data_IF_358294240775
#
_entry.id   IF_358294240775
#
_cell.length_a   1.000
_cell.length_b   1.000
_cell.length_c   1.000
_cell.angle_alpha   90.00
_cell.angle_beta   90.00
_cell.angle_gamma   90.00
#
_symmetry.space_group_name_H-M   'P 1'
#
loop_
_entity.id
_entity.type
_entity.pdbx_description
1 polymer ?
#
# COMPACT_ATOMS: atom_id res chain seq x y z
N UNK A 1 35.76 -19.19 25.73
CA UNK A 1 34.72 -19.13 27.01
C UNK A 1 35.00 -17.84 27.33
N UNK A 2 33.48 -17.46 27.36
CA UNK A 2 31.73 -17.93 26.70
C UNK A 2 30.98 -16.96 26.04
N UNK A 3 30.54 -17.25 24.67
CA UNK A 3 29.66 -16.72 24.02
C UNK A 3 28.14 -16.27 24.48
N UNK A 4 27.79 -15.45 24.03
CA UNK A 4 25.76 -15.30 23.82
C UNK A 4 25.10 -14.71 24.84
N UNK A 5 24.81 -13.58 24.54
CA UNK A 5 23.70 -12.58 24.65
C UNK A 5 23.04 -11.57 24.27
N UNK A 6 23.06 -12.21 22.57
CA UNK A 6 22.21 -11.09 21.57
C UNK A 6 21.51 -11.85 20.75
N UNK A 7 20.05 -12.57 21.68
CA UNK A 7 18.85 -13.28 20.47
C UNK A 7 17.76 -12.99 21.70
N UNK A 8 17.20 -12.38 21.83
CA UNK A 8 16.00 -12.02 22.99
C UNK A 8 15.48 -10.98 22.81
N UNK A 9 15.50 -9.84 22.39
CA UNK A 9 14.96 -8.34 21.80
C UNK A 9 14.00 -8.53 20.57
N UNK A 10 14.52 -9.14 19.96
CA UNK A 10 13.57 -9.15 18.53
C UNK A 10 12.38 -9.88 18.10
N UNK A 11 11.76 -10.62 19.44
CA UNK A 11 10.85 -11.16 19.57
C UNK A 11 9.76 -10.93 20.19
N UNK A 12 9.67 -10.31 20.79
CA UNK A 12 8.81 -9.06 21.77
C UNK A 12 8.02 -8.30 21.17
N UNK A 13 8.67 -7.62 20.26
CA UNK A 13 8.10 -6.34 19.28
C UNK A 13 7.00 -7.27 18.61
N UNK A 14 6.97 -8.39 17.67
CA UNK A 14 6.11 -8.97 16.70
C UNK A 14 4.85 -9.59 17.67
N UNK A 15 4.60 -10.09 19.03
CA UNK A 15 4.19 -10.51 19.77
C UNK A 15 2.94 -9.43 20.16
N UNK A 16 3.45 -7.99 20.28
CA UNK A 16 3.07 -6.20 21.04
C UNK A 16 1.90 -6.50 19.58
N UNK A 17 2.17 -6.60 18.46
CA UNK A 17 1.57 -6.33 17.23
C UNK A 17 -0.28 -7.28 17.41
N UNK A 18 0.01 -8.18 17.66
CA UNK A 18 -1.02 -9.33 18.18
C UNK A 18 -2.25 -9.09 19.05
N UNK A 19 -1.49 -8.29 20.34
CA UNK A 19 -2.18 -8.60 21.42
C UNK A 19 -3.08 -7.29 21.64
N UNK A 20 -3.14 -6.24 20.79
CA UNK A 20 -3.77 -4.68 20.77
C UNK A 20 -5.21 -5.34 19.75
N UNK A 21 -5.13 -6.27 19.12
CA UNK A 21 -6.45 -6.60 18.40
C UNK A 21 -7.17 -7.12 19.19
N UNK A 22 -7.53 -7.31 20.24
CA UNK A 22 -8.66 -7.66 21.16
C UNK A 22 -9.28 -6.71 22.26
N UNK A 23 -9.15 -5.36 22.16
CA UNK A 23 -9.68 -4.26 23.08
C UNK A 23 -10.42 -3.74 22.93
N UNK A 24 -11.54 -4.05 22.12
CA UNK A 24 -12.88 -2.98 21.69
C UNK A 24 -13.68 -3.26 22.72
N UNK A 25 -13.94 -2.33 24.21
CA UNK A 25 -14.51 -2.22 25.12
C UNK A 25 -15.87 -1.12 24.60
N UNK A 26 -16.75 -1.77 24.40
CA UNK A 26 -18.25 -0.99 24.43
C UNK A 26 -18.74 0.03 25.42
N UNK A 27 -18.83 1.75 25.21
CA UNK A 27 -18.99 2.30 25.89
C UNK A 27 -21.00 3.07 25.24
N UNK A 28 -21.83 2.51 25.90
CA UNK A 28 -22.86 3.09 25.65
C UNK A 28 -24.09 4.34 25.84
N UNK A 29 -24.18 5.19 25.02
CA UNK A 29 -24.46 6.67 25.09
C UNK A 29 -26.16 6.37 25.00
N UNK A 30 -26.76 6.98 26.01
CA UNK A 30 -27.81 7.41 26.41
C UNK A 30 -28.42 8.93 25.87
N UNK A 31 -29.59 8.42 25.23
CA UNK A 31 -30.89 9.92 24.09
C UNK A 31 -30.50 10.88 24.44
N UNK A 32 -30.57 12.18 23.44
CA UNK A 32 -31.17 13.02 23.81
C UNK A 32 -31.59 13.17 22.63
N UNK A 33 -32.91 13.87 21.88
CA UNK A 33 -32.91 14.00 20.87
C UNK A 33 -33.10 15.65 19.83
N UNK A 34 -32.79 15.51 18.78
CA UNK A 34 -33.88 15.81 17.76
C UNK A 34 -33.35 18.10 17.61
N UNK A 35 -32.52 18.02 16.04
CA UNK A 35 -33.68 18.68 14.91
C UNK A 35 -32.97 18.89 14.14
N UNK A 36 -33.47 18.66 12.87
CA UNK A 36 -33.21 18.35 11.45
C UNK A 36 -32.68 19.46 10.62
N UNK A 37 -31.46 19.21 9.68
CA UNK A 37 -31.52 19.49 8.53
C UNK A 37 -31.34 19.14 7.22
N UNK A 38 -32.32 19.07 7.05
CA UNK A 38 -32.38 18.10 5.42
C UNK A 38 -31.55 18.83 4.53
N UNK A 39 -30.37 17.94 3.80
CA UNK A 39 -29.93 17.63 2.38
C UNK A 39 -29.97 16.72 1.79
N UNK A 40 -30.70 16.68 1.07
CA UNK A 40 -30.82 15.38 0.25
C UNK A 40 -29.30 15.51 -0.41
N UNK A 41 -28.09 14.45 0.04
CA UNK A 41 -27.45 13.85 -0.95
C UNK A 41 -27.11 12.43 -0.86
N UNK A 42 -28.12 11.24 -1.52
CA UNK A 42 -27.52 10.30 -1.62
C UNK A 42 -26.21 9.57 -1.61
N UNK A 43 -25.55 9.16 -0.93
CA UNK A 43 -23.97 9.16 -0.54
C UNK A 43 -24.00 7.43 -0.29
N UNK A 44 -24.22 6.68 -1.68
CA UNK A 44 -24.04 5.26 -1.54
C UNK A 44 -22.84 4.73 -0.67
N UNK A 45 -23.41 4.31 0.22
CA UNK A 45 -22.47 4.31 1.32
C UNK A 45 -22.28 2.25 0.84
N UNK A 46 -21.38 1.52 -0.35
CA UNK A 46 -21.02 1.19 -0.49
C UNK A 46 -19.59 0.66 -0.16
N UNK A 47 -19.61 0.21 0.96
CA UNK A 47 -18.69 -0.33 1.54
C UNK A 47 -18.20 -1.29 1.68
N UNK A 48 -18.87 -2.00 0.69
CA UNK A 48 -18.42 -3.72 0.29
C UNK A 48 -17.89 -3.95 -1.08
N UNK A 49 -17.14 -2.73 -1.26
CA UNK A 49 -16.11 -2.88 -2.91
C UNK A 49 -15.36 -3.68 -2.59
N UNK A 50 -14.69 -3.88 -1.65
CA UNK A 50 -13.72 -4.73 -1.60
C UNK A 50 -13.74 -6.43 -1.25
N UNK A 51 -14.75 -6.49 -0.06
CA UNK A 51 -15.17 -7.81 -0.20
C UNK A 51 -15.88 -8.20 -0.88
N UNK A 52 -16.52 -7.89 -1.47
CA UNK A 52 -17.77 -8.77 -2.36
C UNK A 52 -16.63 -8.85 -4.11
N UNK A 53 -15.92 -8.09 -4.56
CA UNK A 53 -15.43 -8.49 -5.60
C UNK A 53 -13.80 -9.29 -5.07
N UNK A 54 -13.28 -9.58 -3.99
CA UNK A 54 -13.03 -10.69 -4.00
C UNK A 54 -13.42 -12.14 -3.23
N UNK A 55 -14.35 -11.94 -2.47
CA UNK A 55 -15.48 -13.56 -2.70
C UNK A 55 -15.89 -13.54 -3.51
N UNK A 56 -16.23 -12.78 -4.26
CA UNK A 56 -17.29 -13.38 -5.74
C UNK A 56 -16.39 -13.71 -6.90
N UNK A 57 -15.43 -13.20 -6.72
CA UNK A 57 -14.35 -13.59 -7.71
C UNK A 57 -13.86 -14.73 -7.63
N UNK A 58 -13.11 -14.77 -6.74
CA UNK A 58 -12.83 -16.60 -6.42
C UNK A 58 -13.78 -17.15 -6.06
N UNK A 59 -15.10 -17.33 -5.30
CA UNK A 59 -16.41 -18.48 -5.17
C UNK A 59 -16.42 -18.49 -7.24
N UNK A 60 -16.91 -17.31 -8.05
CA UNK A 60 -18.06 -17.41 -8.76
C UNK A 60 -16.66 -17.76 -10.03
N UNK A 61 -15.53 -17.57 -10.39
CA UNK A 61 -14.95 -18.83 -11.40
C UNK A 61 -14.25 -20.15 -10.45
N UNK A 62 -14.37 -20.33 -9.29
CA UNK A 62 -14.37 -21.43 -8.96
C UNK A 62 -15.04 -22.93 -9.25
N UNK A 63 -16.50 -21.90 -9.36
CA UNK A 63 -18.19 -23.07 -9.54
C UNK A 63 -17.62 -23.24 -11.23
N UNK A 64 -17.01 -22.79 -12.15
CA UNK A 64 -17.35 -23.13 -13.73
C UNK A 64 -15.83 -23.32 -14.83
N UNK A 65 -14.57 -23.71 -14.02
CA UNK A 65 -13.51 -24.27 -15.06
C UNK A 65 -13.52 -25.34 -14.17
N UNK A 66 -13.16 -26.72 -14.78
CA UNK A 66 -12.59 -27.84 -14.65
C UNK A 66 -11.56 -27.49 -13.87
N UNK A 67 -11.04 -27.58 -12.28
CA UNK A 67 -10.03 -27.26 -11.57
C UNK A 67 -8.98 -28.43 -11.96
N UNK A 68 -8.41 -27.83 -12.98
CA UNK A 68 -7.03 -28.66 -13.01
C UNK A 68 -6.30 -28.22 -11.75
N UNK A 69 -5.91 -29.46 -11.24
CA UNK A 69 -5.22 -29.27 -9.73
C UNK A 69 -4.01 -28.47 -9.51
N UNK A 70 -3.86 -27.12 -8.61
CA UNK A 70 -2.90 -26.33 -8.84
C UNK A 70 -1.68 -26.68 -8.83
N UNK A 71 -0.29 -26.67 -9.87
CA UNK A 71 0.65 -27.10 -9.89
C UNK A 71 1.68 -26.72 -8.57
N UNK A 72 2.25 -27.78 -8.02
CA UNK A 72 3.24 -27.86 -6.70
C UNK A 72 4.56 -27.11 -7.48
N UNK A 73 5.29 -26.01 -6.84
CA UNK A 73 6.36 -25.39 -7.81
C UNK A 73 7.74 -25.67 -6.54
N UNK A 74 8.13 -25.95 -6.65
CA UNK A 74 9.80 -26.00 -5.74
C UNK A 74 10.79 -25.75 -6.39
N UNK A 75 11.12 -25.00 -6.66
CA UNK A 75 12.64 -23.92 -7.14
C UNK A 75 11.64 -22.65 -7.78
N UNK A 76 12.57 -21.80 -7.64
CA UNK A 76 12.51 -20.17 -8.58
C UNK A 76 12.42 -20.46 -10.12
N UNK A 77 13.28 -21.82 -10.49
CA UNK A 77 13.64 -21.78 -11.86
C UNK A 77 12.11 -21.89 -12.24
N UNK A 78 11.65 -22.91 -11.65
CA UNK A 78 10.27 -23.65 -11.62
C UNK A 78 8.84 -22.76 -11.58
N UNK A 79 9.00 -21.55 -11.01
CA UNK A 79 8.16 -20.56 -10.43
C UNK A 79 8.11 -20.01 -11.52
N UNK A 80 9.88 -19.60 -12.41
CA UNK A 80 9.81 -18.07 -13.15
C UNK A 80 9.30 -19.07 -14.46
N UNK A 81 9.84 -20.29 -14.67
CA UNK A 81 9.41 -21.40 -16.49
C UNK A 81 7.57 -21.52 -16.71
N UNK A 82 6.62 -21.46 -14.97
CA UNK A 82 5.41 -21.54 -15.00
C UNK A 82 5.07 -20.44 -15.23
N UNK A 83 5.53 -19.28 -15.12
CA UNK A 83 4.97 -17.72 -15.33
C UNK A 83 4.87 -17.43 -16.69
N UNK A 84 6.06 -18.05 -17.29
CA UNK A 84 6.53 -17.68 -18.54
C UNK A 84 6.18 -18.24 -19.46
N UNK A 85 5.68 -19.24 -19.39
CA UNK A 85 5.05 -20.28 -19.83
C UNK A 85 3.46 -20.50 -19.88
N UNK A 86 3.24 -19.79 -19.08
CA UNK A 86 1.42 -20.05 -19.13
C UNK A 86 0.65 -19.16 -20.32
N UNK A 87 0.07 -20.03 -20.88
CA UNK A 87 -0.66 -20.05 -21.91
C UNK A 87 -2.44 -20.24 -21.74
N UNK A 88 -3.18 -20.27 -20.90
CA UNK A 88 -4.21 -20.44 -20.24
C UNK A 88 -4.56 -18.82 -19.89
N UNK A 89 -6.06 -18.96 -20.02
CA UNK A 89 -6.10 -17.10 -19.37
C UNK A 89 -6.55 -17.40 -17.56
N UNK A 90 -6.25 -18.47 -16.97
CA UNK A 90 -6.04 -18.65 -15.86
C UNK A 90 -4.90 -19.72 -15.55
N UNK A 91 -3.93 -19.77 -15.17
CA UNK A 91 -2.82 -20.43 -14.47
C UNK A 91 -2.69 -19.91 -13.09
N UNK A 92 -2.70 -21.35 -12.09
CA UNK A 92 -2.21 -20.97 -10.60
C UNK A 92 -1.45 -22.62 -9.75
N UNK A 93 -0.86 -22.02 -9.21
CA UNK A 93 0.57 -22.67 -8.84
C UNK A 93 0.28 -22.86 -7.30
N UNK A 94 1.08 -23.31 -6.39
CA UNK A 94 1.54 -23.65 -5.54
C UNK A 94 2.69 -23.47 -4.95
N UNK A 95 3.55 -22.77 -4.12
CA UNK A 95 4.46 -23.11 -3.51
C UNK A 95 4.90 -23.90 -2.36
N UNK A 96 5.67 -24.59 -2.16
CA UNK A 96 6.27 -25.56 -1.13
C UNK A 96 6.54 -24.01 -0.28
N UNK A 97 6.60 -24.47 1.46
CA UNK A 97 6.83 -23.60 2.05
C UNK A 97 8.08 -23.97 2.50
N UNK A 98 8.72 -22.68 1.56
CA UNK A 98 10.21 -22.40 1.87
C UNK A 98 10.66 -20.78 1.01
N UNK A 99 11.72 -21.12 0.78
CA UNK A 99 12.72 -19.39 0.07
C UNK A 99 13.13 -20.11 -0.89
N UNK A 100 12.61 -18.91 -1.97
CA UNK A 100 12.72 -18.61 -3.74
C UNK A 100 13.71 -17.60 -3.44
N UNK A 101 15.02 -17.79 -3.60
CA UNK A 101 15.60 -16.69 -4.16
C UNK A 101 15.75 -16.55 -5.78
N UNK A 102 15.47 -15.56 -5.71
CA UNK A 102 15.41 -14.62 -7.41
C UNK A 102 16.77 -14.56 -7.93
N UNK A 103 17.03 -15.38 -9.09
CA UNK A 103 18.16 -14.85 -9.72
C UNK A 103 17.84 -14.21 -11.04
N UNK A 104 17.36 -13.78 -11.47
CA UNK A 104 16.25 -12.89 -12.61
C UNK A 104 15.32 -12.89 -12.07
N UNK A 105 14.96 -11.36 -12.50
CA UNK A 105 13.21 -11.24 -12.33
C UNK A 105 12.67 -11.47 -13.65
N UNK A 106 11.32 -11.45 -13.27
CA UNK A 106 10.26 -12.07 -14.58
C UNK A 106 9.48 -11.04 -14.68
N UNK A 107 8.74 -11.09 -16.12
CA UNK A 107 7.87 -10.03 -17.75
C UNK A 107 6.89 -11.39 -17.18
N UNK A 108 5.35 -10.92 -16.11
CA UNK A 108 4.35 -11.56 -16.47
C UNK A 108 3.24 -10.29 -17.97
N UNK A 109 3.25 -11.44 -19.14
CA UNK A 109 2.30 -10.89 -20.36
C UNK A 109 3.12 -10.22 -21.38
N UNK A 110 4.07 -11.22 -21.35
CA UNK A 110 5.11 -11.13 -22.60
C UNK A 110 4.44 -11.55 -24.18
N UNK A 111 3.21 -11.96 -24.33
CA UNK A 111 2.66 -12.64 -25.22
C UNK A 111 1.63 -11.79 -25.76
N UNK A 112 1.73 -11.26 -27.52
CA UNK A 112 1.01 -10.13 -27.98
C UNK A 112 0.10 -10.70 -28.77
N UNK A 113 -1.19 -11.86 -28.08
CA UNK A 113 -2.18 -12.32 -28.36
C UNK A 113 -3.21 -11.12 -28.36
N UNK A 114 -3.01 -10.74 -27.49
CA UNK A 114 -3.77 -10.01 -26.88
C UNK A 114 -4.90 -9.67 -26.30
N UNK A 115 -4.86 -11.09 -25.59
CA UNK A 115 -6.03 -11.77 -24.30
C UNK A 115 -5.33 -11.64 -22.74
N UNK A 116 -6.26 -11.04 -22.02
CA UNK A 116 -6.30 -10.79 -20.63
C UNK A 116 -5.95 -12.62 -20.04
N UNK A 117 -4.85 -12.23 -19.05
CA UNK A 117 -4.63 -13.80 -17.92
C UNK A 117 -4.76 -13.11 -17.02
N UNK A 118 -4.69 -14.23 -16.24
CA UNK A 118 -4.27 -14.18 -14.71
C UNK A 118 -4.20 -15.43 -14.02
N UNK A 119 -2.77 -14.68 -13.69
CA UNK A 119 -1.94 -15.82 -12.83
C UNK A 119 -2.16 -15.87 -11.18
N UNK A 120 -2.16 -16.99 -10.62
CA UNK A 120 -2.22 -16.87 -9.29
C UNK A 120 -0.93 -17.85 -8.59
N UNK A 121 -0.44 -17.16 -7.36
CA UNK A 121 0.58 -17.74 -6.64
C UNK A 121 0.23 -17.75 -5.54
N UNK A 122 -0.34 -18.90 -5.11
CA UNK A 122 -0.46 -19.43 -3.93
C UNK A 122 0.40 -19.53 -2.95
N UNK A 123 1.24 -19.02 -1.88
CA UNK A 123 2.56 -18.75 -1.43
C UNK A 123 2.88 -20.12 -0.53
N UNK A 124 1.77 -20.51 0.68
CA UNK A 124 1.39 -21.80 1.20
C UNK A 124 2.92 -21.23 2.68
N UNK A 125 3.07 -19.66 2.78
CA UNK A 125 3.85 -19.33 3.69
C UNK A 125 5.41 -19.24 3.26
N UNK A 126 5.55 -19.21 1.80
CA UNK A 126 6.63 -19.45 0.75
C UNK A 126 7.35 -17.96 1.10
N UNK A 127 8.53 -17.73 0.85
CA UNK A 127 9.34 -16.53 1.14
C UNK A 127 9.64 -16.45 -0.20
N UNK A 128 9.54 -15.36 -1.03
CA UNK A 128 10.45 -14.74 -2.21
C UNK A 128 11.35 -13.91 -2.14
N UNK A 129 12.50 -14.26 -2.21
CA UNK A 129 14.00 -13.33 -1.70
C UNK A 129 14.54 -12.60 -2.81
N UNK A 130 14.62 -11.60 -2.79
CA UNK A 130 15.64 -10.42 -3.57
C UNK A 130 17.03 -10.72 -3.71
N UNK A 131 17.61 -10.92 -2.30
CA UNK A 131 18.88 -11.22 -2.40
C UNK A 131 19.36 -9.76 -2.09
N UNK A 132 18.50 -8.52 -1.48
CA UNK A 132 18.77 -6.84 -2.23
C UNK A 132 19.35 -6.95 -3.04
N UNK A 133 19.37 -7.23 -4.89
CA UNK A 133 19.65 -7.31 -6.09
C UNK A 133 18.70 -7.10 -6.92
N UNK A 134 17.57 -8.29 -6.89
CA UNK A 134 16.52 -8.37 -7.73
C UNK A 134 15.47 -7.84 -7.46
N UNK A 135 14.44 -7.76 -8.40
CA UNK A 135 13.25 -7.28 -8.52
C UNK A 135 12.27 -8.98 -8.70
N UNK A 136 11.19 -8.80 -8.15
CA UNK A 136 10.71 -9.81 -8.26
C UNK A 136 9.85 -9.67 -9.76
N UNK A 137 8.77 -9.32 -10.32
CA UNK A 137 8.07 -9.56 -11.13
C UNK A 137 7.73 -8.12 -11.67
N UNK A 138 7.43 -7.94 -12.72
CA UNK A 138 6.52 -6.99 -13.82
C UNK A 138 5.60 -7.46 -14.47
N UNK A 139 4.38 -6.27 -14.03
CA UNK A 139 2.98 -7.28 -14.65
C UNK A 139 2.39 -6.08 -15.74
N UNK A 140 2.16 -6.78 -16.89
CA UNK A 140 1.63 -5.78 -17.94
C UNK A 140 0.72 -5.12 -17.85
N UNK A 141 0.13 -4.76 -18.96
CA UNK A 141 -1.61 -4.31 -19.15
C UNK A 141 -2.07 -5.59 -19.48
N UNK A 142 -3.31 -5.49 -18.72
CA UNK A 142 -4.11 -6.33 -19.44
C UNK A 142 -3.75 -7.65 -18.68
N UNK A 143 -3.03 -8.24 -18.26
CA UNK A 143 -2.64 -9.07 -17.26
C UNK A 143 -2.61 -8.95 -15.69
N UNK A 144 -3.19 -9.98 -15.09
CA UNK A 144 -3.57 -10.42 -13.54
C UNK A 144 -2.39 -10.69 -12.93
N UNK A 145 -2.38 -10.15 -11.96
CA UNK A 145 -1.40 -11.37 -10.73
C UNK A 145 -2.09 -11.09 -9.75
N UNK A 146 -2.14 -12.38 -9.28
CA UNK A 146 -2.78 -12.88 -7.84
C UNK A 146 -1.63 -13.37 -6.40
N UNK A 147 -1.77 -12.63 -5.72
CA UNK A 147 -0.74 -12.93 -4.67
C UNK A 147 -1.03 -13.23 -3.60
N UNK A 148 -0.75 -14.73 -3.07
CA UNK A 148 -1.66 -14.99 -1.71
C UNK A 148 -1.25 -15.72 -0.44
N UNK A 149 -0.73 -15.32 0.33
CA UNK A 149 -0.11 -16.36 1.55
C UNK A 149 1.73 -16.12 1.31
N UNK A 150 1.96 -15.38 1.05
CA UNK A 150 3.26 -15.45 0.93
C UNK A 150 4.38 -14.13 1.36
N UNK A 151 5.93 -14.35 1.56
CA UNK A 151 6.49 -12.97 1.87
C UNK A 151 7.62 -12.58 1.00
N UNK A 152 7.73 -11.25 0.23
CA UNK A 152 8.19 -10.84 -0.45
C UNK A 152 9.47 -9.99 -0.11
N UNK A 153 10.45 -10.52 0.08
CA UNK A 153 11.72 -9.39 0.56
C UNK A 153 13.04 -9.33 0.21
N UNK A 154 13.65 -8.33 1.07
CA UNK A 154 14.97 -8.38 0.13
C UNK A 154 14.85 -7.79 -1.21
N UNK A 155 14.12 -7.12 -2.03
CA UNK A 155 14.09 -7.19 -3.27
C UNK A 155 15.00 -5.68 -3.19
N UNK A 156 15.33 -5.45 -4.71
CA UNK A 156 15.73 -4.25 -5.17
C UNK A 156 15.48 -3.83 -6.70
N UNK A 157 15.40 -2.74 -7.01
CA UNK A 157 15.19 -2.29 -8.06
C UNK A 157 15.41 -0.49 -8.36
N UNK A 158 15.38 0.23 -9.75
CA UNK A 158 15.01 1.49 -9.41
C UNK A 158 13.37 2.34 -9.00
N UNK A 159 12.32 0.95 -9.57
CA UNK A 159 11.14 1.24 -9.38
C UNK A 159 10.08 -0.30 -9.00
N UNK A 160 9.70 0.25 -7.66
CA UNK A 160 8.66 -1.49 -7.81
C UNK A 160 9.73 -2.55 -7.27
N UNK A 161 10.26 -2.59 -5.67
CA UNK A 161 11.43 -3.07 -5.85
C UNK A 161 11.00 -4.76 -5.92
N UNK A 162 9.75 -4.96 -5.63
CA UNK A 162 9.05 -5.58 -5.58
C UNK A 162 8.58 -6.56 -6.98
N UNK A 163 7.19 -5.19 -7.00
CA UNK A 163 6.63 -5.71 -8.09
C UNK A 163 6.15 -4.15 -8.72
N UNK A 164 6.30 -4.46 -10.11
CA UNK A 164 6.00 -3.10 -11.13
C UNK A 164 4.32 -3.83 -11.73
N UNK A 165 3.72 -2.78 -11.67
CA UNK A 165 2.36 -3.24 -12.35
C UNK A 165 1.60 -2.60 -12.83
N UNK A 166 1.41 -2.84 -14.57
CA UNK A 166 0.88 -2.31 -15.38
C UNK A 166 -0.13 -2.49 -15.43
N UNK A 167 -0.73 -3.69 -14.85
CA UNK A 167 -2.43 -4.46 -15.05
C UNK A 167 -3.14 -4.22 -13.83
N UNK A 168 -3.29 -5.27 -13.62
CA UNK A 168 -3.76 -5.46 -12.37
C UNK A 168 -3.26 -6.67 -10.88
N UNK A 169 -2.98 -6.39 -9.94
CA UNK A 169 -2.19 -7.02 -8.96
C UNK A 169 -3.41 -6.86 -8.02
N UNK A 170 -3.66 -8.44 -7.29
CA UNK A 170 -4.20 -8.23 -6.15
C UNK A 170 -3.35 -9.18 -4.68
N UNK A 171 -2.99 -8.60 -3.67
CA UNK A 171 -2.11 -8.75 -2.76
C UNK A 171 -2.95 -9.18 -1.90
N UNK A 172 -3.34 -10.49 -1.31
CA UNK A 172 -3.94 -11.01 0.00
C UNK A 172 -3.06 -11.87 0.87
N UNK A 173 -3.12 -11.40 2.14
CA UNK A 173 -1.92 -12.30 3.41
C UNK A 173 -1.21 -12.24 2.94
N UNK A 174 0.08 -10.96 2.33
CA UNK A 174 1.57 -10.69 1.59
C UNK A 174 2.31 -9.61 2.90
N UNK A 175 3.36 -10.47 2.87
CA UNK A 175 4.63 -9.65 3.67
C UNK A 175 5.32 -8.73 2.75
N UNK A 176 5.20 -7.48 2.22
CA UNK A 176 6.45 -6.83 1.93
C UNK A 176 7.49 -6.24 2.43
N UNK A 177 8.67 -7.31 2.43
CA UNK A 177 9.28 -6.99 3.83
C UNK A 177 10.69 -6.36 3.67
N UNK A 178 11.33 -5.02 4.05
CA UNK A 178 12.48 -4.24 3.41
C UNK A 178 13.07 -4.10 2.17
N UNK A 179 11.80 -4.20 1.46
CA UNK A 179 12.06 -3.81 -0.15
C UNK A 179 12.70 -2.56 -0.21
N UNK A 180 13.58 -2.40 -1.19
CA UNK A 180 14.05 -0.98 -1.50
C UNK A 180 14.06 -0.67 -2.93
N UNK A 181 13.62 0.07 -3.29
CA UNK A 181 13.50 0.92 -4.61
C UNK A 181 14.48 2.49 -4.74
N UNK A 182 15.03 2.61 -5.48
CA UNK A 182 15.95 3.77 -5.92
C UNK A 182 14.92 5.08 -5.97
N UNK A 183 13.80 4.96 -6.57
CA UNK A 183 12.81 6.65 -6.60
C UNK A 183 11.54 6.29 -6.76
N UNK A 184 10.62 5.26 -6.74
CA UNK A 184 9.48 5.05 -6.84
C UNK A 184 9.03 3.93 -5.95
N UNK A 185 8.08 3.49 -5.20
CA UNK A 185 7.22 2.01 -4.38
C UNK A 185 8.33 1.38 -4.21
N UNK A 186 8.80 1.26 -3.02
CA UNK A 186 10.00 0.54 -2.23
C UNK A 186 9.53 -0.74 -2.37
N UNK A 187 8.17 -1.28 -2.37
CA UNK A 187 7.89 -2.37 -2.59
C UNK A 187 7.15 -2.52 -3.67
N UNK A 188 6.12 -2.08 -4.51
CA UNK A 188 5.26 -1.59 -5.38
C UNK A 188 4.90 -0.69 -6.24
N UNK A 189 5.45 -0.17 -7.32
CA UNK A 189 4.99 0.49 -8.09
C UNK A 189 4.07 0.31 -9.40
N UNK A 190 2.72 1.34 -9.36
CA UNK A 190 2.12 0.70 -10.34
C UNK A 190 1.56 2.15 -10.83
N UNK A 191 0.70 1.58 -12.33
CA UNK A 191 0.12 2.42 -13.23
C UNK A 191 -1.54 1.72 -13.38
N UNK A 192 -1.22 0.15 -13.23
CA UNK A 192 -2.63 -0.21 -13.09
C UNK A 192 -3.20 -0.06 -11.77
N UNK A 193 -4.29 -1.34 -11.65
CA UNK A 193 -5.12 -1.33 -10.42
C UNK A 193 -4.34 -2.20 -9.79
N UNK A 194 -3.94 -1.83 -8.11
CA UNK A 194 -3.61 -2.53 -7.18
C UNK A 194 -5.08 -3.05 -6.16
N UNK A 195 -5.14 -4.24 -5.35
CA UNK A 195 -6.16 -4.64 -4.53
C UNK A 195 -5.34 -5.01 -3.29
N UNK A 196 -5.68 -4.63 -2.11
CA UNK A 196 -4.38 -5.11 -0.88
C UNK A 196 -5.38 -5.39 0.21
N UNK A 197 -5.18 -6.49 0.66
CA UNK A 197 -6.51 -6.99 1.76
C UNK A 197 -5.80 -7.86 2.50
N UNK A 198 -6.28 -8.80 3.62
CA UNK A 198 -6.16 -9.89 4.07
C UNK A 198 -4.99 -9.61 5.17
N UNK A 199 -4.78 -9.14 5.73
CA UNK A 199 -3.65 -8.53 6.77
C UNK A 199 -2.43 -8.38 6.12
N UNK A 200 -2.44 -7.98 4.76
CA UNK A 200 -1.16 -7.40 3.92
C UNK A 200 -0.62 -6.50 4.68
N UNK A 201 0.74 -6.72 4.80
CA UNK A 201 1.57 -6.33 6.06
C UNK A 201 2.89 -5.84 4.45
N UNK A 202 2.83 -4.22 4.98
CA UNK A 202 4.33 -3.87 4.14
C UNK A 202 5.01 -3.33 5.74
N UNK A 203 6.33 -3.31 5.45
CA UNK A 203 7.21 -3.35 6.49
C UNK A 203 8.84 -2.80 6.05
N UNK A 204 8.83 -1.78 6.78
CA UNK A 204 10.54 -1.65 6.15
C UNK A 204 10.61 -1.69 5.17
N UNK A 205 9.85 -0.88 4.15
CA UNK A 205 10.15 -0.27 2.39
C UNK A 205 10.76 0.87 2.66
N UNK A 206 11.27 0.72 1.58
CA UNK A 206 12.02 2.16 1.55
C UNK A 206 12.73 2.45 0.03
N UNK A 207 12.90 3.84 -0.08
CA UNK A 207 13.23 4.82 -1.05
C UNK A 207 14.24 5.47 -0.66
N UNK A 208 15.73 4.79 -1.56
CA UNK A 208 16.92 5.36 -1.37
C UNK A 208 17.19 6.98 -1.43
N UNK A 209 16.33 7.70 -3.00
CA UNK A 209 16.72 8.46 -3.82
C UNK A 209 15.54 9.68 -3.35
N UNK A 210 15.39 9.79 -2.58
CA UNK A 210 13.84 10.32 -2.12
C UNK A 210 13.87 12.02 -2.53
N UNK A 211 14.97 12.30 -2.59
CA UNK A 211 15.04 13.69 -3.02
C UNK A 211 14.71 14.03 -4.40
N UNK A 212 15.13 13.14 -5.14
CA UNK A 212 14.84 13.08 -6.61
C UNK A 212 14.00 12.07 -7.25
N UNK A 213 13.33 10.81 -6.14
CA UNK A 213 12.22 9.98 -6.65
C UNK A 213 11.02 10.66 -6.09
N UNK A 214 9.88 10.18 -6.99
CA UNK A 214 8.74 10.58 -6.87
C UNK A 214 7.89 10.54 -5.33
N UNK A 215 8.18 8.99 -4.61
CA UNK A 215 7.93 8.81 -3.66
C UNK A 215 7.03 7.38 -3.35
N UNK A 216 6.44 7.30 -2.44
CA UNK A 216 5.90 6.05 -2.18
C UNK A 216 7.08 4.87 -1.45
N UNK A 217 7.42 5.02 0.10
CA UNK A 217 8.24 4.02 0.39
C UNK A 217 7.91 2.27 0.07
N UNK A 218 6.34 2.12 0.72
CA UNK A 218 5.81 1.25 0.14
C UNK A 218 5.03 0.95 -1.13
N UNK A 219 4.06 1.59 -1.39
CA UNK A 219 3.78 1.66 -2.62
C UNK A 219 3.62 2.79 -3.23
N UNK A 220 3.97 3.07 -5.02
CA UNK A 220 3.92 4.33 -5.53
C UNK A 220 2.72 4.11 -6.61
N UNK A 221 1.98 5.36 -6.70
CA UNK A 221 0.65 4.61 -7.85
C UNK A 221 0.02 6.10 -8.82
N UNK A 222 -0.02 6.01 -10.00
CA UNK A 222 -1.00 6.53 -10.72
C UNK A 222 -2.29 5.91 -10.96
N UNK A 223 -2.98 4.63 -10.64
CA UNK A 223 -4.09 4.38 -11.25
C UNK A 223 -4.73 3.63 -9.86
N UNK A 224 -5.91 2.87 -9.92
CA UNK A 224 -6.80 2.92 -8.81
C UNK A 224 -5.67 1.87 -7.15
N UNK A 225 -6.26 2.21 -6.39
CA UNK A 225 -5.75 1.56 -5.38
C UNK A 225 -7.21 1.45 -4.03
N UNK A 226 -7.12 0.04 -3.89
CA UNK A 226 -8.39 -0.59 -2.64
C UNK A 226 -7.16 -1.06 -1.52
N UNK A 227 -7.24 -1.14 -0.34
CA UNK A 227 -6.44 -1.60 0.85
C UNK A 227 -7.63 -1.58 1.67
N UNK A 228 -7.63 -2.91 2.53
CA UNK A 228 -8.17 -3.42 3.37
C UNK A 228 -7.46 -4.29 4.62
N UNK A 229 -7.70 -4.23 5.61
CA UNK A 229 -7.44 -4.84 6.20
C UNK A 229 -5.85 -5.16 6.67
N UNK A 230 -4.95 -3.76 6.61
CA UNK A 230 -3.47 -3.86 5.93
C UNK A 230 -3.00 -3.37 7.33
N UNK A 231 -1.13 -3.49 7.37
CA UNK A 231 -0.30 -2.54 8.04
C UNK A 231 0.46 -2.22 6.86
N UNK A 232 1.02 -0.97 7.09
CA UNK A 232 2.04 -0.34 7.12
C UNK A 232 2.80 0.54 7.91
N UNK A 233 4.06 -0.30 7.98
CA UNK A 233 4.89 -0.13 9.23
C UNK A 233 6.39 0.17 8.85
N UNK A 234 7.13 1.34 9.65
CA UNK A 234 8.23 1.56 9.42
C UNK A 234 8.95 1.73 7.73
N UNK A 235 7.84 2.35 7.34
CA UNK A 235 8.13 2.68 5.48
C UNK A 235 8.71 4.02 5.40
N UNK A 236 9.85 4.19 4.80
CA UNK A 236 10.83 5.13 4.93
C UNK A 236 10.75 5.92 3.37
N UNK A 237 10.44 6.81 3.12
CA UNK A 237 10.59 7.65 2.15
C UNK A 237 12.35 8.54 2.27
N UNK A 238 13.03 8.41 2.16
CA UNK A 238 14.40 9.01 2.66
C UNK A 238 14.65 10.43 1.94
N UNK A 239 14.88 11.61 3.03
CA UNK A 239 14.69 12.50 2.25
C UNK A 239 16.13 12.94 3.62
N UNK A 240 16.87 14.24 3.08
CA UNK A 240 17.36 15.19 4.06
C UNK A 240 16.64 16.46 4.40
N UNK A 241 16.47 16.59 5.71
CA UNK A 241 16.18 17.95 6.45
C UNK A 241 16.51 19.50 5.33
N UNK A 242 17.98 19.38 5.03
CA UNK A 242 19.00 20.09 4.73
C UNK A 242 18.24 20.63 2.77
N UNK A 243 17.98 19.52 2.02
CA UNK A 243 17.66 20.13 1.04
C UNK A 243 17.08 20.89 0.30
N UNK A 244 17.16 22.01 0.11
CA UNK A 244 16.40 23.70 0.08
C UNK A 244 15.63 23.48 -0.97
N UNK A 245 15.82 22.72 -2.27
CA UNK A 245 15.23 21.95 -3.71
C UNK A 245 14.47 21.00 -3.36
N UNK A 246 14.10 20.06 -2.13
CA UNK A 246 13.74 18.61 -2.72
C UNK A 246 12.32 19.09 -2.55
N UNK A 247 11.24 18.21 -3.90
CA UNK A 247 9.99 18.03 -3.79
C UNK A 247 9.45 16.71 -3.64
N UNK A 248 10.87 15.44 -3.04
CA UNK A 248 10.68 14.35 -3.51
C UNK A 248 10.53 13.64 -1.78
N UNK A 249 10.47 12.28 -1.78
CA UNK A 249 10.17 11.23 -0.44
C UNK A 249 8.47 11.78 -0.29
N UNK A 250 7.79 11.99 -1.32
CA UNK A 250 6.46 12.02 -0.45
C UNK A 250 5.79 10.36 -0.51
N UNK A 251 4.67 10.66 0.75
CA UNK A 251 4.18 9.32 1.07
C UNK A 251 5.33 8.44 1.41
N UNK A 252 6.06 8.83 2.96
CA UNK A 252 6.69 8.03 3.77
C UNK A 252 6.13 6.24 3.55
N UNK A 253 4.73 5.98 3.62
CA UNK A 253 4.62 4.65 3.11
C UNK A 253 3.49 4.64 1.45
N UNK A 254 2.46 5.19 1.30
CA UNK A 254 1.90 5.39 -0.20
C UNK A 254 1.89 6.53 -0.66
N UNK A 255 2.47 6.97 -2.00
CA UNK A 255 2.27 8.08 -2.87
C UNK A 255 1.10 8.08 -4.21
N UNK A 256 0.08 8.33 -3.97
CA UNK A 256 -0.80 8.79 -5.31
C UNK A 256 -0.48 10.01 -6.06
N UNK A 257 -0.27 9.96 -7.32
CA UNK A 257 0.17 10.74 -7.88
C UNK A 257 -0.78 11.01 -9.07
N UNK A 258 -1.13 11.97 -9.65
CA UNK A 258 -2.08 12.63 -11.03
C UNK A 258 -2.89 10.97 -11.11
N UNK A 259 -3.65 10.51 -10.09
CA UNK A 259 -4.72 9.58 -10.34
C UNK A 259 -5.86 10.34 -10.54
N UNK A 260 -6.69 10.13 -11.60
CA UNK A 260 -7.89 10.09 -11.79
C UNK A 260 -9.24 8.94 -11.14
N UNK A 261 -8.28 7.62 -10.85
CA UNK A 261 -9.31 6.53 -10.19
C UNK A 261 -9.23 6.54 -9.13
N UNK A 262 -9.91 5.88 -8.43
CA UNK A 262 -10.63 5.72 -6.80
C UNK A 262 -9.21 5.42 -6.14
N UNK A 263 -9.31 5.96 -4.91
CA UNK A 263 -8.58 5.66 -4.18
C UNK A 263 -9.53 5.50 -2.17
N UNK A 264 -9.40 3.84 -2.03
CA UNK A 264 -10.34 3.65 -1.08
C UNK A 264 -9.56 2.93 0.11
N UNK A 265 -9.26 3.22 1.15
CA UNK A 265 -8.51 2.51 2.32
C UNK A 265 -9.40 2.55 3.28
N UNK A 266 -9.64 1.42 3.87
CA UNK A 266 -10.39 0.96 5.09
C UNK A 266 -9.57 0.11 6.19
N UNK A 267 -9.85 -0.03 7.30
CA UNK A 267 -9.56 -1.06 8.40
C UNK A 267 -7.73 -1.14 8.30
N UNK A 268 -7.07 -0.37 8.02
CA UNK A 268 -5.24 0.08 8.06
C UNK A 268 -5.28 0.87 8.90
N UNK A 269 -3.39 0.07 9.25
CA UNK A 269 -2.59 0.91 10.44
C UNK A 269 -1.53 1.21 9.92
N UNK A 270 -1.69 2.66 10.34
CA UNK A 270 -0.18 3.12 9.65
C UNK A 270 0.81 3.67 10.56
N UNK A 271 2.00 3.11 10.80
CA UNK A 271 2.81 3.22 12.11
C UNK A 271 4.33 3.52 11.77
N UNK A 272 4.53 4.51 12.45
CA UNK A 272 6.28 5.08 11.75
C UNK A 272 6.17 4.97 10.83
N UNK A 273 5.77 5.55 10.18
CA UNK A 273 6.13 5.74 8.46
C UNK A 273 7.02 7.17 8.74
N UNK A 274 7.60 7.40 7.20
CA UNK A 274 8.52 8.82 7.41
C UNK A 274 8.71 9.06 6.16
N UNK A 275 8.69 10.19 5.58
CA UNK A 275 8.39 11.01 4.42
C UNK A 275 8.39 12.33 4.63
N UNK A 276 8.23 13.40 3.82
CA UNK A 276 8.84 14.40 3.88
C UNK A 276 7.31 15.25 3.42
N UNK A 277 6.73 14.26 2.71
CA UNK A 277 4.84 14.75 2.18
C UNK A 277 4.53 13.68 2.82
N UNK A 278 3.38 13.94 3.95
CA UNK A 278 2.84 13.13 3.82
C UNK A 278 3.36 11.49 4.95
N UNK A 279 3.34 11.51 6.09
CA UNK A 279 4.32 11.16 7.05
C UNK A 279 3.98 9.19 6.28
N UNK A 280 2.89 9.46 6.05
CA UNK A 280 2.12 7.38 5.85
C UNK A 280 1.97 8.03 4.17
N UNK A 281 1.06 9.09 4.07
CA UNK A 281 0.35 9.13 2.72
C UNK A 281 0.62 10.62 2.19
N UNK A 282 0.61 10.97 0.47
CA UNK A 282 0.73 11.53 -0.03
C UNK A 282 -0.78 11.42 -1.01
N UNK A 283 -1.21 12.04 -1.16
CA UNK A 283 -2.53 11.92 -2.40
C UNK A 283 -2.41 13.40 -3.18
N UNK A 284 -2.23 13.70 -4.54
CA UNK A 284 -1.58 14.67 -5.04
C UNK A 284 -2.32 14.47 -6.62
N UNK A 285 -2.85 15.56 -7.43
CA UNK A 285 -3.09 15.99 -8.65
C UNK A 285 -2.96 17.10 -8.67
N UNK A 286 -1.38 17.31 -9.20
CA UNK A 286 -0.87 18.19 -10.07
C UNK A 286 -1.66 19.08 -11.19
N UNK A 287 -2.33 18.36 -11.76
CA UNK A 287 -3.30 18.58 -12.90
C UNK A 287 -4.83 19.08 -12.56
N UNK A 288 -5.04 19.47 -11.09
CA UNK A 288 -6.30 19.98 -10.62
C UNK A 288 -7.42 19.50 -11.15
N UNK A 289 -7.27 18.26 -12.14
CA UNK A 289 -8.89 17.62 -11.65
C UNK A 289 -9.71 17.05 -11.10
N UNK A 290 -9.37 16.79 -9.77
CA UNK A 290 -10.10 16.40 -8.32
C UNK A 290 -10.93 15.45 -9.07
N UNK A 291 -10.86 14.32 -9.42
CA UNK A 291 -11.49 13.20 -10.28
C UNK A 291 -11.51 11.62 -9.03
N UNK A 292 -12.76 11.26 -9.50
CA UNK A 292 -12.25 9.90 -8.52
C UNK A 292 -12.64 10.16 -7.23
N UNK A 293 -12.92 8.97 -6.29
CA UNK A 293 -13.31 9.15 -5.00
C UNK A 293 -12.17 8.81 -4.44
N UNK A 294 -11.75 9.63 -2.69
CA UNK A 294 -11.03 9.14 -1.96
C UNK A 294 -11.62 9.21 -0.82
N UNK A 295 -11.30 7.96 -0.24
CA UNK A 295 -12.08 7.53 1.15
C UNK A 295 -11.22 6.94 2.17
N UNK A 296 -10.98 7.18 3.31
CA UNK A 296 -10.11 6.65 4.42
C UNK A 296 -11.37 6.23 5.19
N UNK A 297 -11.29 5.28 5.66
CA UNK A 297 -12.16 4.60 6.66
C UNK A 297 -11.89 3.79 7.56
N UNK A 298 -12.01 3.77 8.71
CA UNK A 298 -11.74 2.55 10.26
C UNK A 298 -10.16 2.98 10.21
N UNK A 299 -9.57 4.08 9.85
CA UNK A 299 -8.00 3.54 9.30
C UNK A 299 -7.36 3.82 11.18
N UNK A 300 -6.14 3.86 11.42
CA UNK A 300 -5.49 4.18 12.29
C UNK A 300 -4.14 4.79 11.59
N UNK A 301 -3.44 6.13 12.14
CA UNK A 301 -2.57 7.09 12.68
C UNK A 301 -1.45 7.34 13.34
N UNK A 302 -0.43 6.50 13.32
CA UNK A 302 0.06 6.53 14.72
C UNK A 302 1.59 6.78 14.66
N UNK A 303 2.34 7.62 15.13
CA UNK A 303 3.75 7.78 15.19
C UNK A 303 4.29 7.85 14.04
N UNK A 304 3.47 8.67 13.08
CA UNK A 304 4.27 8.61 11.69
C UNK A 304 5.10 10.40 11.70
N UNK A 305 5.62 10.94 10.92
CA UNK A 305 6.57 11.40 11.13
C UNK A 305 7.08 12.43 9.30
N UNK A 306 6.65 13.60 9.05
CA UNK A 306 6.86 14.16 8.21
C UNK A 306 7.34 15.81 8.46
N UNK A 307 7.64 16.64 6.67
CA UNK A 307 7.88 18.08 7.34
C UNK A 307 6.18 18.91 6.65
N UNK A 308 5.59 17.84 6.20
CA UNK A 308 4.15 18.08 5.85
C UNK A 308 2.84 17.13 6.16
N UNK A 309 2.13 16.77 6.95
CA UNK A 309 0.83 16.61 7.22
C UNK A 309 1.83 15.22 7.76
N UNK A 310 2.16 15.20 9.00
CA UNK A 310 2.41 13.95 10.14
C UNK A 310 2.50 12.92 9.83
N UNK A 311 1.14 12.80 9.49
CA UNK A 311 0.25 11.68 8.70
C UNK A 311 -0.13 11.54 7.35
N UNK A 312 -1.19 12.35 7.06
CA UNK A 312 -1.36 12.75 5.55
C UNK A 312 -0.70 13.83 5.16
N UNK A 313 -0.80 13.72 3.63
CA UNK A 313 -0.63 15.22 3.39
C UNK A 313 -1.59 14.72 1.83
N UNK A 314 -2.73 15.78 1.51
CA UNK A 314 -3.55 15.66 0.48
C UNK A 314 -3.96 17.22 -0.35
N UNK A 315 -3.86 17.35 -1.72
CA UNK A 315 -4.25 18.27 -2.67
C UNK A 315 -5.78 18.42 -3.17
N UNK A 316 -6.16 17.04 -2.45
CA UNK A 316 -7.57 17.03 -3.51
C UNK A 316 -8.33 16.66 -2.47
N UNK A 317 -10.16 15.91 -3.19
CA UNK A 317 -11.22 15.80 -1.65
C UNK A 317 -10.66 14.65 -1.68
N UNK A 318 -11.04 14.45 -0.17
CA UNK A 318 -10.67 13.48 0.44
C UNK A 318 -11.63 13.19 2.00
N UNK A 319 -12.24 12.25 2.10
CA UNK A 319 -13.47 11.95 2.96
C UNK A 319 -12.79 11.16 3.64
N UNK A 320 -12.42 11.11 5.25
CA UNK A 320 -11.92 10.72 6.13
C UNK A 320 -13.32 10.34 7.01
N UNK A 321 -13.21 8.91 7.75
CA UNK A 321 -14.17 8.77 8.14
C UNK A 321 -14.29 7.67 9.88
N UNK A 322 -14.57 7.65 10.82
CA UNK A 322 -13.74 6.34 11.84
C UNK A 322 -12.90 5.94 11.99
N UNK A 323 -11.89 6.78 11.71
CA UNK A 323 -10.28 6.75 12.05
C UNK A 323 -9.61 7.49 13.27
N UNK A 324 -8.58 6.86 13.76
CA UNK A 324 -7.58 7.59 14.74
C UNK A 324 -6.52 7.75 14.27
N UNK A 325 -6.09 9.22 14.71
CA UNK A 325 -4.55 9.81 14.51
C UNK A 325 -3.94 10.06 16.11
N UNK A 326 -2.94 9.73 16.10
CA UNK A 326 -2.13 9.95 18.03
C UNK A 326 -0.73 9.81 17.38
N UNK A 327 -0.10 10.98 18.39
CA UNK A 327 1.49 10.48 18.22
C UNK A 327 1.98 11.41 16.49
N UNK A 328 1.16 11.81 15.70
CA UNK A 328 2.19 12.31 14.22
C UNK A 328 2.72 13.35 14.85
N UNK A 329 3.98 13.76 14.08
CA UNK A 329 4.72 14.37 13.93
C UNK A 329 5.73 15.39 12.91
N UNK A 330 5.37 16.44 13.25
CA UNK A 330 5.97 17.23 11.98
C UNK A 330 7.58 18.20 12.13
N UNK A 331 8.21 18.51 11.59
CA UNK A 331 9.24 18.88 11.97
C UNK A 331 10.47 18.78 10.80
N UNK A 332 11.84 19.92 11.36
CA UNK A 332 12.30 20.36 10.07
C UNK A 332 11.85 22.01 9.60
N UNK A 333 13.32 22.23 8.28
CA UNK A 333 12.50 23.00 7.74
C UNK A 333 12.63 22.77 6.13
N UNK A 334 11.19 23.38 5.50
CA UNK A 334 10.74 23.16 4.03
C UNK A 334 12.09 24.17 3.09
N UNK A 335 11.91 23.89 2.16
CA UNK A 335 12.23 24.69 1.05
C UNK A 335 11.80 26.20 1.55
N UNK A 336 12.82 27.20 0.80
CA UNK A 336 12.44 28.32 0.87
C UNK A 336 11.68 28.79 2.56
N UNK A 337 12.82 28.19 3.70
CA UNK A 337 12.14 28.91 4.91
C UNK A 337 10.41 28.35 5.47
N UNK A 338 9.58 27.43 4.58
CA UNK A 338 8.70 26.88 4.98
C UNK A 338 8.48 25.85 6.46
N UNK A 339 7.40 26.67 6.94
CA UNK A 339 7.61 26.24 8.68
C UNK A 339 6.76 24.65 8.04
N UNK A 340 7.05 23.57 8.94
CA UNK A 340 6.42 22.69 9.44
C UNK A 340 5.07 23.16 9.15
N UNK A 341 3.91 22.12 9.07
CA UNK A 341 2.29 22.29 8.54
C UNK A 341 1.52 21.11 8.99
N UNK A 342 0.51 20.70 9.68
CA UNK A 342 -0.42 19.50 9.65
C UNK A 342 -0.15 18.61 10.57
N UNK A 343 0.49 18.86 11.85
CA UNK A 343 0.90 17.85 12.91
C UNK A 343 0.26 16.24 12.38
N UNK A 344 -1.06 16.37 12.30
CA UNK A 344 -1.75 14.99 11.63
C UNK A 344 -2.13 15.05 9.92
N UNK A 345 -2.58 15.80 9.99
CA UNK A 345 -3.16 16.05 8.50
C UNK A 345 -2.65 17.73 7.46
N UNK A 346 -1.80 17.74 6.28
CA UNK A 346 -1.83 18.61 5.77
C UNK A 346 -2.78 18.68 4.61
N UNK A 347 -3.81 19.91 4.22
CA UNK A 347 -4.62 20.36 3.26
C UNK A 347 -3.68 21.14 2.63
N UNK A 348 -3.65 21.00 1.43
CA UNK A 348 -2.89 22.17 0.60
C UNK A 348 -3.40 22.63 -1.04
N UNK A 349 -3.28 23.49 -1.58
CA UNK A 349 -4.11 23.58 -2.54
C UNK A 349 -3.06 23.82 -3.92
N UNK A 350 -2.95 22.91 -4.91
CA UNK A 350 -1.92 23.18 -5.85
C UNK A 350 -2.37 23.97 -6.76
N UNK A 351 -3.20 24.56 -7.06
CA UNK A 351 -3.93 25.19 -8.24
C UNK A 351 -4.33 26.66 -8.75
N UNK A 352 -3.09 27.45 -9.12
CA UNK A 352 -3.77 28.75 -9.50
C UNK A 352 -5.37 28.41 -10.69
N UNK A 353 -5.25 27.46 -11.17
CA UNK A 353 -6.32 27.31 -12.05
C UNK A 353 -6.87 25.58 -11.85
N UNK A 354 -7.94 25.15 -11.00
CA UNK A 354 -8.40 24.29 -11.01
C UNK A 354 -9.27 23.79 -10.10
N UNK A 355 -9.81 22.58 -9.90
CA UNK A 355 -11.14 22.31 -8.66
C UNK A 355 -10.27 22.74 -7.39
N UNK A 356 -10.57 23.27 -5.98
CA UNK A 356 -10.08 23.21 -4.77
C UNK A 356 -10.79 21.58 -4.08
N UNK A 357 -9.51 21.63 -3.71
CA UNK A 357 -9.61 20.12 -2.84
C UNK A 357 -10.70 20.53 -1.51
N UNK A 358 -11.61 19.93 -1.37
CA UNK A 358 -12.21 19.84 0.04
C UNK A 358 -11.98 18.74 0.92
N UNK A 359 -11.37 19.02 2.32
CA UNK A 359 -11.15 17.73 3.19
C UNK A 359 -12.41 17.51 4.08
N UNK A 360 -13.14 16.01 4.32
CA UNK A 360 -14.42 16.07 4.90
C UNK A 360 -13.85 15.43 6.07
N UNK A 361 -14.17 15.27 7.37
CA UNK A 361 -13.90 14.83 8.49
C UNK A 361 -14.96 13.75 9.52
N UNK A 362 -15.38 12.49 9.45
CA UNK A 362 -16.48 12.51 10.72
C UNK A 362 -16.13 12.07 11.51
N UNK A 363 -16.33 11.38 12.97
CA UNK A 363 -16.35 10.34 13.65
C UNK A 363 -14.41 9.89 13.92
N UNK A 364 -13.64 10.80 14.07
CA UNK A 364 -12.49 10.62 13.54
C UNK A 364 -11.34 11.27 14.79
N UNK A 365 -10.94 10.64 15.89
CA UNK A 365 -10.51 11.14 16.85
C UNK A 365 -9.15 11.67 16.62
N UNK A 366 -7.98 12.50 17.45
CA UNK A 366 -7.00 13.04 17.14
C UNK A 366 -6.72 13.33 18.66
N UNK A 367 -5.33 12.38 18.84
CA UNK A 367 -4.43 12.23 20.33
C UNK A 367 -3.39 12.48 20.33
N UNK A 368 -2.66 13.61 21.35
CA UNK A 368 -1.43 13.77 21.59
C UNK A 368 -0.11 12.75 21.55
#
# INVERSE_FOLDING_TARGET
MISKNVKIFTFISLLFIILLVLGGVSAQSTDETQEDINADTTISTDSNIIEQDNEMNVQKQVNNKNTKEATTVSTYDELKNKINGATDEWTEIELENKTYTINEPITWGTRSDGQSRTFVIRGNGAIIDGSNTYQFITVNENYRLDLLNLTIQHTKADKGAAVINYGELNAHNVTFLENTAAYDGGAIYSTGRVIVSGNTVFYKNMITNGVNGNGGAAIFTTGELAIADSVFSRNNATYTAEASASNGANGGAIFVSNSISDLIIQNTSFWYNDGRHGGAILIDDNLGRNEGIKRITGCEFVFNSALYGGAIEVYNDLLIEDSYFSDNEVWGYGSSNINPKGGAICVNDLVSSGTPGKLTVRNTTFEE
#
